data_IF_480591414319
#
_entry.id   IF_480591414319
#
_cell.length_a   1.000
_cell.length_b   1.000
_cell.length_c   1.000
_cell.angle_alpha   90.00
_cell.angle_beta   90.00
_cell.angle_gamma   90.00
#
_symmetry.space_group_name_H-M   'P 1'
#
loop_
_entity.id
_entity.type
_entity.pdbx_description
1 polymer ?
#
# COMPACT_ATOMS: atom_id res chain seq x y z
N UNK A 1 -4.14 31.19 0.83
CA UNK A 1 -5.40 30.62 0.19
C UNK A 1 -5.50 29.46 -0.58
N UNK A 2 -6.55 28.62 -0.71
CA UNK A 2 -6.87 27.38 -0.70
C UNK A 2 -6.75 27.24 -2.21
N UNK A 3 -5.44 26.13 -2.62
CA UNK A 3 -5.39 25.82 -4.00
C UNK A 3 -6.54 25.06 -3.57
N UNK A 4 -7.76 25.21 -5.13
CA UNK A 4 -8.47 24.08 -5.16
C UNK A 4 -7.43 22.93 -6.45
N UNK A 5 -7.63 21.88 -5.83
CA UNK A 5 -7.07 20.46 -6.92
C UNK A 5 -7.92 20.16 -7.90
N UNK A 6 -9.22 21.11 -8.03
CA UNK A 6 -10.21 20.43 -9.03
C UNK A 6 -10.06 21.45 -10.15
N UNK A 7 -9.59 20.87 -11.22
CA UNK A 7 -9.56 21.31 -13.20
C UNK A 7 -10.76 20.56 -13.63
N UNK A 8 -11.91 21.58 -14.33
CA UNK A 8 -12.85 20.95 -15.12
C UNK A 8 -11.86 20.04 -16.38
N UNK A 9 -12.04 18.61 -16.84
CA UNK A 9 -12.12 17.92 -17.79
C UNK A 9 -12.24 18.60 -19.16
N UNK A 10 -11.81 18.15 -19.87
CA UNK A 10 -11.73 18.53 -21.61
C UNK A 10 -12.07 17.82 -22.47
N UNK A 11 -12.72 17.83 -23.37
CA UNK A 11 -13.06 17.16 -24.54
C UNK A 11 -14.05 15.76 -24.33
N UNK A 12 -13.69 14.81 -24.27
CA UNK A 12 -14.86 13.56 -24.45
C UNK A 12 -15.02 13.06 -22.74
N UNK A 13 -14.32 13.95 -21.80
CA UNK A 13 -14.36 14.14 -20.29
C UNK A 13 -14.65 14.98 -19.70
N UNK A 14 -15.76 16.05 -20.51
CA UNK A 14 -16.07 17.34 -19.85
C UNK A 14 -17.12 16.57 -18.92
N UNK A 15 -17.11 17.52 -17.47
CA UNK A 15 -17.82 17.45 -16.56
C UNK A 15 -18.07 16.19 -15.43
N UNK A 16 -17.10 15.32 -15.42
CA UNK A 16 -16.42 14.71 -14.47
C UNK A 16 -15.21 14.77 -13.86
N UNK A 17 -15.44 15.04 -12.77
CA UNK A 17 -14.63 15.25 -11.68
C UNK A 17 -13.02 13.85 -11.66
N UNK A 18 -12.00 14.30 -12.72
CA UNK A 18 -10.77 13.13 -12.57
C UNK A 18 -9.51 13.82 -11.57
N UNK A 19 -9.10 13.01 -10.51
CA UNK A 19 -7.69 13.18 -10.14
C UNK A 19 -6.57 13.12 -11.38
N UNK A 20 -6.70 13.98 -11.62
CA UNK A 20 -5.06 14.01 -12.70
C UNK A 20 -4.23 14.33 -11.91
N UNK A 21 -3.21 13.57 -11.63
CA UNK A 21 -1.97 13.94 -11.15
C UNK A 21 -1.04 15.00 -12.09
N UNK A 22 -0.48 15.91 -11.17
CA UNK A 22 0.16 17.41 -11.59
C UNK A 22 1.23 16.23 -12.27
N UNK A 23 1.79 17.13 -13.50
CA UNK A 23 3.54 16.79 -13.76
C UNK A 23 4.62 16.69 -12.56
N UNK A 24 5.31 15.81 -12.53
CA UNK A 24 6.12 15.16 -11.53
C UNK A 24 6.83 16.40 -10.92
N UNK A 25 7.19 17.61 -11.80
CA UNK A 25 7.61 18.99 -10.84
C UNK A 25 6.40 20.09 -10.11
N UNK A 26 5.21 19.56 -10.49
CA UNK A 26 4.21 20.57 -9.69
C UNK A 26 3.81 19.22 -8.47
N UNK A 27 4.43 18.36 -8.24
CA UNK A 27 3.90 17.24 -7.42
C UNK A 27 4.27 18.31 -5.85
N UNK A 28 3.77 17.98 -4.98
CA UNK A 28 4.13 18.33 -3.76
C UNK A 28 5.05 17.57 -3.30
N UNK A 29 5.47 17.95 -2.15
CA UNK A 29 7.00 17.88 -1.21
C UNK A 29 6.34 16.32 -0.34
N UNK A 30 6.63 15.03 -0.56
CA UNK A 30 6.79 13.85 0.14
C UNK A 30 6.73 14.07 1.57
N UNK A 31 5.59 13.56 1.94
CA UNK A 31 5.28 13.70 3.03
C UNK A 31 6.12 12.73 4.24
N UNK A 32 6.50 12.49 5.51
CA UNK A 32 7.34 11.70 5.22
C UNK A 32 6.70 10.60 6.21
N UNK A 33 7.38 9.30 5.72
CA UNK A 33 6.64 7.87 5.98
C UNK A 33 6.32 7.89 7.59
N UNK A 34 4.43 8.02 7.63
CA UNK A 34 4.53 7.53 9.19
C UNK A 34 4.16 6.28 9.83
N UNK A 35 5.07 5.69 8.92
CA UNK A 35 5.18 4.04 9.69
C UNK A 35 6.67 4.01 9.91
N UNK A 36 7.46 4.76 11.01
CA UNK A 36 8.27 4.35 11.66
C UNK A 36 7.98 3.51 12.54
N UNK A 37 8.91 2.18 12.34
CA UNK A 37 8.77 1.50 14.26
C UNK A 37 8.37 2.12 14.94
N UNK A 38 7.34 1.04 16.18
CA UNK A 38 7.42 2.10 17.45
C UNK A 38 9.19 1.64 18.14
N UNK A 39 9.62 2.45 17.96
CA UNK A 39 11.08 2.23 18.93
C UNK A 39 11.04 1.90 20.41
N UNK A 40 11.57 0.93 20.63
CA UNK A 40 11.37 0.53 22.16
C UNK A 40 10.34 -0.75 22.40
N UNK A 41 9.80 -1.48 21.60
CA UNK A 41 8.52 -2.14 22.39
C UNK A 41 9.22 -3.94 22.84
N UNK A 42 9.72 -4.26 23.98
CA UNK A 42 10.30 -5.16 24.71
C UNK A 42 9.20 -5.22 25.07
N UNK A 43 9.74 -7.02 24.47
CA UNK A 43 8.31 -7.79 25.30
C UNK A 43 8.83 -8.73 26.56
N UNK A 44 8.51 -9.11 27.34
CA UNK A 44 8.29 -9.93 28.84
C UNK A 44 8.60 -11.31 27.59
N UNK A 45 9.21 -12.37 28.68
CA UNK A 45 9.23 -13.93 28.63
C UNK A 45 8.04 -14.37 28.51
N UNK A 46 6.69 -13.58 29.04
CA UNK A 46 5.06 -14.26 28.80
C UNK A 46 4.19 -13.60 27.88
N UNK A 47 5.42 -13.33 27.01
CA UNK A 47 5.19 -12.51 25.60
C UNK A 47 4.12 -11.20 25.96
N UNK A 48 3.88 -10.58 26.65
CA UNK A 48 3.46 -9.06 27.42
C UNK A 48 4.42 -7.90 27.22
N UNK A 49 3.70 -6.94 26.53
CA UNK A 49 5.00 -5.55 26.22
C UNK A 49 5.60 -5.02 27.71
N UNK A 50 6.47 -5.05 27.94
CA UNK A 50 7.21 -5.12 29.10
C UNK A 50 6.98 -3.18 29.54
N UNK A 51 6.53 -2.58 29.20
CA UNK A 51 6.10 -1.28 29.51
C UNK A 51 4.43 -0.61 29.37
N UNK A 52 3.71 -0.35 30.20
CA UNK A 52 2.00 0.37 30.10
C UNK A 52 2.26 1.55 28.53
N UNK A 53 3.52 2.16 28.89
CA UNK A 53 3.50 3.10 27.98
C UNK A 53 3.07 2.45 26.54
N UNK A 54 4.41 1.79 25.92
CA UNK A 54 4.86 0.87 25.23
C UNK A 54 3.06 0.42 24.89
N UNK A 55 3.07 -0.63 25.75
CA UNK A 55 1.57 -0.92 25.56
C UNK A 55 0.21 -0.14 24.98
N UNK A 56 -0.11 0.99 25.12
CA UNK A 56 -0.64 2.31 25.04
C UNK A 56 -0.49 2.68 23.95
N UNK A 57 1.00 2.68 23.55
CA UNK A 57 1.24 3.61 22.37
C UNK A 57 0.82 2.43 20.90
N UNK A 58 1.67 1.26 21.46
CA UNK A 58 0.95 -0.49 20.65
C UNK A 58 -0.49 -0.15 20.45
N UNK A 59 -1.56 -0.10 21.22
CA UNK A 59 -2.86 -0.36 21.46
C UNK A 59 -2.94 0.73 20.32
N UNK A 60 -2.60 2.21 20.16
CA UNK A 60 -3.12 2.98 19.75
C UNK A 60 -2.93 2.67 18.15
N UNK A 61 -1.70 2.20 17.91
CA UNK A 61 -1.65 2.05 16.60
C UNK A 61 -2.46 1.23 15.91
N UNK A 62 -2.98 0.00 16.55
CA UNK A 62 -3.77 -0.75 16.22
C UNK A 62 -4.80 0.08 16.22
N UNK A 63 -5.47 0.07 16.98
CA UNK A 63 -6.89 1.26 17.00
C UNK A 63 -6.94 1.82 15.89
N UNK A 64 -5.24 2.78 15.38
CA UNK A 64 -5.57 3.71 14.24
C UNK A 64 -5.53 2.75 12.77
N UNK A 65 -4.95 1.50 12.73
CA UNK A 65 -4.83 0.57 11.77
C UNK A 65 -6.57 -0.04 11.07
N UNK A 66 -6.97 -0.46 12.77
CA UNK A 66 -7.94 -1.25 12.40
C UNK A 66 -9.75 0.12 11.91
N UNK A 67 -9.34 1.83 12.43
CA UNK A 67 -9.99 2.68 11.92
C UNK A 67 -9.91 2.39 10.25
N UNK A 68 -8.69 3.01 9.75
CA UNK A 68 -8.24 2.74 8.14
C UNK A 68 -8.84 1.89 7.65
N UNK A 69 -8.99 0.67 7.75
CA UNK A 69 -9.16 -0.37 7.11
C UNK A 69 -10.83 -0.36 7.38
N UNK A 70 -12.08 0.32 8.08
CA UNK A 70 -12.92 0.18 8.28
C UNK A 70 -13.18 1.40 7.18
N UNK A 71 -12.17 2.37 7.13
CA UNK A 71 -12.82 3.22 5.94
C UNK A 71 -11.97 3.11 4.72
N UNK A 72 -11.23 2.28 4.48
CA UNK A 72 -11.26 1.83 3.30
C UNK A 72 -12.27 0.80 2.55
N UNK A 73 -12.67 -0.14 3.58
CA UNK A 73 -13.94 -0.85 3.00
C UNK A 73 -15.00 -0.23 2.72
N UNK A 74 -15.86 0.86 3.53
CA UNK A 74 -16.69 1.76 3.24
C UNK A 74 -16.10 2.42 1.88
N UNK A 75 -15.25 3.12 1.53
CA UNK A 75 -15.15 3.83 0.25
C UNK A 75 -15.23 2.99 -0.89
N UNK A 76 -14.75 1.63 -0.69
CA UNK A 76 -15.06 0.73 -1.81
C UNK A 76 -16.08 0.48 -1.88
N UNK A 77 -17.71 0.56 -1.55
CA UNK A 77 -18.82 0.29 -1.76
C UNK A 77 -19.33 -0.80 -0.64
N UNK A 78 -18.65 -1.29 0.04
CA UNK A 78 -18.50 -3.31 0.57
C UNK A 78 -19.51 -2.39 2.17
N UNK A 79 -20.26 -1.35 1.95
CA UNK A 79 -21.19 -0.84 3.33
C UNK A 79 -22.26 -1.81 3.26
N UNK A 80 -22.91 -1.97 2.18
CA UNK A 80 -24.15 -2.99 2.26
C UNK A 80 -23.61 -4.45 2.21
N UNK A 81 -21.98 -4.92 2.47
CA UNK A 81 -21.30 -6.26 2.93
C UNK A 81 -21.30 -5.90 4.03
N UNK A 82 -21.36 -7.06 4.63
CA UNK A 82 -20.97 -7.48 6.00
C UNK A 82 -19.65 -7.87 5.35
N UNK A 83 -18.27 -7.08 5.28
CA UNK A 83 -17.16 -7.24 5.26
C UNK A 83 -16.20 -7.56 6.10
N UNK A 84 -16.93 -7.64 7.46
CA UNK A 84 -16.60 -8.70 8.82
C UNK A 84 -17.35 -9.87 9.01
N UNK A 85 -18.26 -10.66 8.17
CA UNK A 85 -18.78 -11.93 8.53
C UNK A 85 -17.58 -13.08 8.56
N UNK A 86 -17.72 -13.75 9.08
CA UNK A 86 -17.48 -15.16 9.21
C UNK A 86 -17.26 -15.57 7.59
N UNK A 87 -18.52 -15.86 6.69
CA UNK A 87 -18.55 -16.09 5.42
C UNK A 87 -17.58 -15.04 4.76
N UNK A 88 -17.28 -14.02 5.01
CA UNK A 88 -16.48 -13.34 3.86
C UNK A 88 -14.31 -13.81 5.01
N UNK A 89 -14.83 -13.84 5.24
CA UNK A 89 -13.30 -14.02 6.02
C UNK A 89 -12.14 -14.88 5.50
N UNK A 90 -12.19 -15.75 4.82
CA UNK A 90 -11.54 -16.69 3.79
C UNK A 90 -11.19 -16.03 2.49
N UNK A 91 -11.94 -15.58 2.26
CA UNK A 91 -11.54 -14.69 0.55
C UNK A 91 -11.01 -13.42 1.67
N UNK A 92 -10.84 -12.94 2.50
CA UNK A 92 -10.13 -11.04 3.11
C UNK A 92 -8.61 -12.20 3.25
N UNK A 93 -8.83 -13.16 3.94
CA UNK A 93 -7.42 -13.92 3.83
C UNK A 93 -6.30 -14.21 2.95
N UNK A 94 -7.26 -14.47 1.45
CA UNK A 94 -6.79 -14.88 0.05
C UNK A 94 -6.35 -13.07 -0.30
N UNK A 95 -7.21 -12.56 0.21
CA UNK A 95 -6.69 -10.62 -0.28
C UNK A 95 -5.17 -10.59 0.32
N UNK A 96 -5.13 -10.35 1.47
CA UNK A 96 -4.01 -10.66 2.05
C UNK A 96 -2.33 -11.00 1.94
N UNK A 97 -3.00 -12.17 1.20
CA UNK A 97 -1.57 -12.89 0.62
C UNK A 97 -1.56 -12.41 -0.45
N UNK A 98 -2.49 -12.45 -1.30
CA UNK A 98 -2.26 -12.11 -2.46
C UNK A 98 -1.61 -9.96 -2.52
N UNK A 99 -2.16 -9.14 -1.60
CA UNK A 99 -1.45 -8.30 -2.10
C UNK A 99 0.11 -8.20 -1.36
N UNK A 100 0.49 -9.23 -0.53
CA UNK A 100 1.94 -9.41 -0.21
C UNK A 100 2.58 -9.52 -1.49
N UNK A 101 1.66 -10.58 -2.17
CA UNK A 101 3.15 -11.30 -3.02
C UNK A 101 3.11 -10.24 -4.38
N UNK A 102 1.84 -9.45 -4.52
CA UNK A 102 1.80 -8.31 -5.83
C UNK A 102 2.83 -7.40 -5.17
N UNK A 103 2.75 -6.95 -3.93
CA UNK A 103 3.75 -5.74 -3.37
C UNK A 103 4.96 -6.90 -3.64
N UNK A 104 5.60 -7.65 -3.58
CA UNK A 104 6.60 -8.58 -3.59
C UNK A 104 7.06 -8.47 -5.10
N UNK A 105 6.26 -8.79 -5.92
CA UNK A 105 6.49 -8.89 -7.28
C UNK A 105 7.06 -7.74 -8.03
N UNK A 106 6.05 -6.45 -7.53
CA UNK A 106 6.35 -4.84 -7.84
C UNK A 106 7.75 -4.72 -7.51
N UNK A 107 7.78 -4.51 -6.42
CA UNK A 107 9.27 -4.51 -5.53
C UNK A 107 10.28 -4.84 -6.45
N UNK A 108 10.40 -6.18 -6.39
CA UNK A 108 11.18 -6.62 -7.80
C UNK A 108 11.66 -6.57 -8.78
N UNK A 109 10.71 -5.69 -9.55
CA UNK A 109 10.25 -5.15 -10.98
C UNK A 109 10.85 -4.08 -10.29
N UNK A 110 10.58 -3.00 -9.44
CA UNK A 110 10.54 -1.31 -9.59
C UNK A 110 12.32 -0.83 -8.78
N UNK A 111 13.14 -1.75 -8.85
CA UNK A 111 14.47 -1.42 -8.04
C UNK A 111 14.31 -1.98 -6.52
N UNK A 112 13.56 -2.65 -6.20
CA UNK A 112 13.59 -3.35 -4.62
C UNK A 112 12.78 -2.58 -3.79
N UNK A 113 11.66 -1.93 -4.25
CA UNK A 113 10.51 -1.17 -3.18
C UNK A 113 9.55 -1.23 -3.65
N UNK A 114 8.15 -1.23 -3.18
CA UNK A 114 6.87 -0.74 -3.58
C UNK A 114 6.56 0.19 -2.70
N UNK A 115 5.84 1.70 -3.49
CA UNK A 115 5.81 3.12 -2.56
C UNK A 115 4.55 2.66 -2.11
N UNK A 116 4.39 3.55 -1.38
CA UNK A 116 2.80 4.07 -0.59
C UNK A 116 1.58 3.83 -1.55
N UNK A 117 1.43 4.44 -2.32
CA UNK A 117 0.95 4.49 -4.22
C UNK A 117 0.32 3.18 -4.46
N UNK A 118 1.52 2.84 -5.13
CA UNK A 118 1.05 1.33 -5.87
C UNK A 118 0.54 0.51 -4.95
N UNK A 119 1.22 0.20 -3.52
CA UNK A 119 0.96 -0.84 -2.48
C UNK A 119 -0.62 -0.36 -2.06
N UNK A 120 -1.08 1.12 -1.78
CA UNK A 120 -2.73 1.37 -1.62
C UNK A 120 -3.33 0.60 -2.44
N UNK A 121 -2.96 0.68 -3.76
CA UNK A 121 -3.74 0.44 -5.17
C UNK A 121 -3.98 -1.09 -5.36
N UNK A 122 -2.83 -1.70 -5.01
CA UNK A 122 -3.06 -3.24 -4.76
C UNK A 122 -3.81 -3.72 -3.26
N UNK A 123 -3.69 -2.90 -2.73
CA UNK A 123 -4.80 -3.46 -1.08
C UNK A 123 -6.42 -3.25 -1.78
N UNK A 124 -6.14 -2.36 -2.28
CA UNK A 124 -7.94 -1.93 -3.12
C UNK A 124 -8.08 -3.13 -3.77
N UNK A 125 -6.95 -3.56 -4.94
CA UNK A 125 -7.59 -4.54 -5.41
C UNK A 125 -7.74 -5.48 -5.30
N UNK A 126 -7.02 -5.94 -4.49
CA UNK A 126 -7.04 -7.37 -3.70
C UNK A 126 -8.67 -7.30 -2.35
N UNK A 127 -9.07 -6.51 -2.06
CA UNK A 127 -10.02 -6.79 -1.42
C UNK A 127 -11.17 -6.77 -2.62
N UNK A 128 -11.60 -5.28 -3.58
CA UNK A 128 -11.93 -5.84 -4.50
C UNK A 128 -12.47 -7.45 -5.25
N UNK A 129 -11.19 -8.03 -5.40
CA UNK A 129 -10.84 -9.31 -6.41
C UNK A 129 -11.68 -10.56 -5.19
N UNK A 130 -11.61 -9.97 -3.69
CA UNK A 130 -11.96 -11.10 -2.79
C UNK A 130 -13.40 -10.50 -2.32
N UNK A 131 -13.94 -9.82 -2.43
CA UNK A 131 -15.69 -9.20 -2.85
C UNK A 131 -16.45 -9.88 -3.73
N UNK A 132 -15.80 -9.91 -5.06
CA UNK A 132 -16.17 -10.37 -6.41
C UNK A 132 -16.27 -11.83 -6.09
N UNK A 133 -15.23 -12.72 -5.61
CA UNK A 133 -15.27 -14.34 -5.72
C UNK A 133 -16.64 -14.43 -4.51
N UNK A 134 -16.29 -13.65 -3.68
CA UNK A 134 -17.24 -14.01 -2.40
C UNK A 134 -19.11 -14.05 -3.02
N UNK A 135 -18.99 -12.48 -3.91
CA UNK A 135 -20.40 -12.22 -4.59
C UNK A 135 -20.63 -13.02 -5.47
N UNK A 136 -19.61 -13.73 -6.51
CA UNK A 136 -20.09 -14.98 -7.47
C UNK A 136 -20.48 -16.34 -6.89
N UNK A 137 -19.92 -16.62 -5.65
CA UNK A 137 -20.51 -17.53 -4.93
C UNK A 137 -21.54 -17.40 -4.10
N UNK A 138 -22.15 -16.01 -3.68
CA UNK A 138 -23.21 -16.09 -3.61
C UNK A 138 -24.20 -16.07 -4.48
N UNK A 139 -24.31 -15.29 -5.34
CA UNK A 139 -24.87 -15.34 -7.10
C UNK A 139 -25.41 -16.74 -7.55
N UNK A 140 -24.33 -17.66 -6.80
CA UNK A 140 -24.79 -18.64 -7.63
C UNK A 140 -25.49 -19.54 -6.34
N UNK A 141 -25.69 -19.26 -5.58
CA UNK A 141 -26.62 -19.79 -4.61
C UNK A 141 -28.06 -18.89 -4.29
N UNK A 142 -27.76 -17.81 -4.62
CA UNK A 142 -29.33 -16.86 -4.36
C UNK A 142 -30.50 -17.10 -5.89
N UNK A 143 -29.31 -16.95 -6.92
CA UNK A 143 -29.82 -16.68 -8.62
C UNK A 143 -29.76 -15.31 -8.36
N UNK A 144 -29.64 -14.31 -7.58
CA UNK A 144 -29.84 -13.11 -7.87
C UNK A 144 -28.87 -12.60 -8.82
N UNK A 145 -29.14 -11.95 -10.40
CA UNK A 145 -28.45 -11.45 -11.27
C UNK A 145 -27.65 -9.92 -10.70
N UNK A 146 -28.25 -9.40 -9.70
CA UNK A 146 -27.73 -8.33 -9.52
C UNK A 146 -26.36 -8.52 -8.70
N UNK A 147 -26.28 -9.45 -8.20
CA UNK A 147 -25.00 -10.26 -7.56
C UNK A 147 -23.89 -10.28 -8.65
N UNK A 148 -24.27 -10.94 -9.61
CA UNK A 148 -23.51 -11.68 -10.70
C UNK A 148 -22.72 -10.34 -11.44
N UNK A 149 -23.51 -8.84 -11.41
CA UNK A 149 -23.57 -7.66 -12.66
C UNK A 149 -22.33 -7.09 -11.18
N UNK A 150 -22.35 -7.20 -9.93
CA UNK A 150 -21.83 -5.99 -8.76
C UNK A 150 -20.57 -7.22 -8.66
N UNK A 151 -20.86 -8.17 -8.35
CA UNK A 151 -18.90 -9.51 -8.81
C UNK A 151 -18.32 -8.70 -9.52
N UNK A 152 -18.83 -8.80 -11.80
CA UNK A 152 -17.79 -8.88 -12.19
C UNK A 152 -17.42 -7.35 -12.81
N UNK A 153 -18.30 -6.17 -12.09
CA UNK A 153 -18.04 -5.62 -12.04
C UNK A 153 -16.12 -4.94 -10.96
N UNK A 154 -16.46 -5.62 -9.88
CA UNK A 154 -15.65 -5.51 -9.10
C UNK A 154 -14.42 -6.32 -9.74
N UNK A 155 -14.30 -7.39 -10.11
CA UNK A 155 -13.86 -8.21 -10.82
C UNK A 155 -12.71 -7.29 -11.62
N UNK A 156 -13.38 -6.59 -12.35
CA UNK A 156 -12.92 -5.56 -13.16
C UNK A 156 -12.10 -4.38 -12.90
N UNK A 157 -12.67 -3.61 -11.74
CA UNK A 157 -11.97 -2.58 -10.96
C UNK A 157 -10.35 -2.90 -10.25
N UNK A 158 -10.83 -4.60 -9.58
CA UNK A 158 -9.29 -4.68 -9.19
C UNK A 158 -8.58 -5.06 -10.12
N UNK A 159 -8.66 -5.52 -11.30
CA UNK A 159 -7.19 -5.71 -12.54
C UNK A 159 -6.87 -4.38 -13.10
N UNK A 160 -8.16 -2.80 -12.78
CA UNK A 160 -7.52 -1.60 -13.20
C UNK A 160 -6.81 -1.08 -12.65
N UNK A 161 -7.36 -1.79 -11.00
CA UNK A 161 -6.09 -1.18 -9.63
C UNK A 161 -4.85 -1.52 -10.31
N UNK A 162 -4.82 -3.11 -10.39
CA UNK A 162 -3.49 -3.54 -10.48
C UNK A 162 -2.52 -3.44 -11.30
N UNK A 163 -2.73 -3.07 -12.67
CA UNK A 163 -2.50 -2.46 -13.64
C UNK A 163 -1.93 -1.22 -13.49
N UNK A 164 -2.85 0.14 -13.16
CA UNK A 164 -2.15 1.54 -12.14
C UNK A 164 -1.28 0.96 -11.41
N UNK A 165 -1.25 -0.05 -10.62
CA UNK A 165 -0.03 0.15 -9.40
C UNK A 165 0.90 -0.57 -9.86
N UNK A 166 1.13 -1.25 -11.08
CA UNK A 166 2.54 -1.23 -11.94
C UNK A 166 3.11 -0.59 -12.76
N UNK A 167 2.09 0.46 -13.36
CA UNK A 167 2.73 1.51 -14.40
C UNK A 167 2.78 2.86 -13.51
N UNK A 168 2.32 2.85 -11.83
CA UNK A 168 2.80 3.82 -10.84
C UNK A 168 4.36 3.58 -10.55
N UNK A 169 4.17 2.20 -10.18
CA UNK A 169 5.68 1.98 -8.96
C UNK A 169 7.12 2.02 -10.54
N UNK A 170 6.53 1.39 -11.66
CA UNK A 170 7.73 1.64 -12.63
C UNK A 170 8.22 2.78 -12.94
N UNK A 171 7.59 4.20 -12.74
CA UNK A 171 7.09 5.79 -13.25
C UNK A 171 7.79 5.64 -11.73
N UNK A 172 7.86 5.59 -10.81
CA UNK A 172 8.26 5.99 -9.76
C UNK A 172 9.80 5.49 -9.39
N UNK A 173 10.27 4.25 -9.53
CA UNK A 173 11.42 3.91 -10.12
C UNK A 173 12.13 4.58 -10.58
N UNK A 174 11.67 4.70 -12.06
CA UNK A 174 12.16 5.78 -13.08
C UNK A 174 12.70 7.23 -12.50
N UNK A 175 12.03 7.87 -11.64
CA UNK A 175 12.26 9.52 -11.11
C UNK A 175 12.73 8.58 -10.03
N UNK A 176 13.29 7.90 -10.04
CA UNK A 176 13.80 7.92 -8.56
C UNK A 176 15.69 8.40 -8.51
N UNK A 177 15.59 9.12 -8.11
CA UNK A 177 17.36 9.66 -7.85
C UNK A 177 18.08 8.74 -8.01
N UNK A 178 19.25 8.19 -8.84
CA UNK A 178 20.43 7.14 -8.50
C UNK A 178 21.24 7.76 -8.33
N UNK A 179 21.79 7.00 -7.23
CA UNK A 179 22.90 7.08 -6.67
C UNK A 179 24.63 7.80 -7.41
N UNK A 180 24.99 8.60 -7.35
CA UNK A 180 26.01 8.98 -8.39
C UNK A 180 26.84 7.53 -7.84
N UNK A 181 27.46 6.67 -9.26
CA UNK A 181 28.50 5.67 -9.44
C UNK A 181 29.37 6.22 -9.03
N UNK A 182 30.49 5.84 -8.66
CA UNK A 182 31.55 6.21 -8.64
C UNK A 182 32.71 5.17 -9.58
N UNK A 183 32.56 5.54 -10.89
CA UNK A 183 33.31 4.10 -11.31
C UNK A 183 34.70 4.09 -11.08
N UNK A 184 35.10 4.99 -10.08
CA UNK A 184 36.56 4.50 -9.79
C UNK A 184 36.57 3.29 -8.14
N UNK A 185 35.65 3.39 -7.58
CA UNK A 185 35.16 2.33 -6.85
C UNK A 185 34.97 0.68 -6.84
N UNK A 186 34.74 0.35 -7.80
CA UNK A 186 35.42 -1.05 -7.91
C UNK A 186 37.14 -1.56 -8.17
N UNK A 187 37.53 -0.17 -8.34
CA UNK A 187 39.24 -0.15 -9.00
C UNK A 187 40.28 0.11 -7.41
N UNK A 188 39.45 0.96 -6.26
CA UNK A 188 39.93 1.63 -5.33
C UNK A 188 40.26 0.31 -4.00
N UNK A 189 41.44 -0.05 -4.15
CA UNK A 189 41.64 -0.79 -2.75
C UNK A 189 41.07 -0.36 -1.89
N UNK A 190 40.29 -1.31 -0.67
CA UNK A 190 39.31 -0.82 0.21
C UNK A 190 40.56 -0.18 1.10
N UNK A 191 40.09 0.92 1.83
CA UNK A 191 40.97 1.61 2.62
C UNK A 191 41.44 0.61 3.94
N UNK A 192 42.48 0.39 3.81
CA UNK A 192 43.14 -0.30 5.25
C UNK A 192 42.77 0.51 6.40
N UNK A 193 42.04 -0.83 7.40
CA UNK A 193 41.66 -0.19 8.57
C UNK A 193 42.79 0.52 9.15
N UNK A 194 43.12 1.90 9.29
CA UNK A 194 44.11 2.20 10.41
C UNK A 194 43.80 1.54 11.58
N UNK A 195 44.94 1.17 12.31
CA UNK A 195 44.93 0.35 13.48
C UNK A 195 45.07 1.82 14.36
N UNK A 196 44.56 1.64 15.34
CA UNK A 196 44.40 2.22 16.44
C UNK A 196 45.85 2.61 16.58
N UNK A 197 46.52 4.19 16.89
CA UNK A 197 48.00 4.41 17.49
C UNK A 197 47.10 4.26 18.82
N UNK A 198 47.68 3.27 19.67
CA UNK A 198 47.72 2.94 20.79
C UNK A 198 48.69 4.30 21.75
N UNK A 199 48.74 5.04 22.42
CA UNK A 199 49.81 5.76 22.91
C UNK A 199 50.61 5.36 23.45
N UNK A 200 52.02 5.66 23.27
CA UNK A 200 53.36 4.97 23.86
C UNK A 200 53.85 6.43 24.48
N UNK A 201 53.36 6.43 26.05
CA UNK A 201 53.92 7.28 27.01
C UNK A 201 55.18 8.33 26.66
#
# INVERSE_FOLDING_TARGET
MKKSFIRAGHGAGAGSPRVELGPPDEASDALPAEDAPIAGVTRRQNGTVDSPEAAKALGSKGGRVKARRVRLARSLGLESFDADSEAFAPYRRSAQAFRRHHCKAIAAAAGGHCGTGPSSMIASGALQLAASRYMFERASRTGDPADFKAASSLANDSRQNLLAAWELAIREAQARPKAPVDPLARWMPAATPTEPKDGAS
#
